data_IF_497602072006
#
_entry.id   IF_497602072006
#
_cell.length_a   1.000
_cell.length_b   1.000
_cell.length_c   1.000
_cell.angle_alpha   90.00
_cell.angle_beta   90.00
_cell.angle_gamma   90.00
#
_symmetry.space_group_name_H-M   'P 1'
#
loop_
_entity.id
_entity.type
_entity.pdbx_description
1 polymer ?
#
# COMPACT_ATOMS: atom_id res chain seq x y z
N UNK A 1 -4.74 -9.81 20.45
CA UNK A 1 -3.25 -9.13 19.89
C UNK A 1 -3.21 -9.36 18.75
N UNK A 2 -3.52 -8.24 18.06
CA UNK A 2 -3.00 -8.49 16.38
C UNK A 2 -1.92 -8.86 15.99
N UNK A 3 -2.10 -9.47 15.14
CA UNK A 3 -0.61 -10.59 14.45
C UNK A 3 0.63 -8.69 14.16
N UNK A 4 1.07 -8.09 15.05
CA UNK A 4 1.86 -7.42 14.63
C UNK A 4 3.11 -7.36 13.77
N UNK A 5 3.48 -8.56 12.98
CA UNK A 5 4.24 -9.09 12.51
C UNK A 5 3.82 -8.31 10.93
N UNK A 6 2.38 -8.80 10.33
CA UNK A 6 1.91 -8.35 9.36
C UNK A 6 2.21 -6.86 9.12
N UNK A 7 1.29 -6.59 10.42
CA UNK A 7 1.12 -4.64 10.51
C UNK A 7 2.70 -4.12 10.16
N UNK A 8 3.87 -4.34 10.69
CA UNK A 8 4.96 -3.65 10.46
C UNK A 8 5.03 -3.28 9.24
N UNK A 9 5.05 -3.83 8.33
CA UNK A 9 5.61 -3.07 6.76
C UNK A 9 4.83 -2.04 6.29
N UNK A 10 3.44 -2.13 6.85
CA UNK A 10 2.45 -1.41 6.25
C UNK A 10 2.44 -0.13 7.53
N UNK A 11 2.79 -0.54 8.85
CA UNK A 11 3.16 0.78 9.55
C UNK A 11 4.15 1.69 9.00
N UNK A 12 5.42 1.32 8.33
CA UNK A 12 6.31 1.95 7.87
C UNK A 12 6.07 2.78 6.81
N UNK A 13 4.93 2.08 5.62
CA UNK A 13 4.65 3.35 4.57
C UNK A 13 3.81 3.51 4.99
N UNK A 14 2.97 3.61 5.99
CA UNK A 14 2.17 4.52 6.91
C UNK A 14 2.77 5.86 7.36
N UNK A 15 4.00 5.49 8.25
CA UNK A 15 4.68 6.79 8.67
C UNK A 15 5.30 7.32 8.03
N UNK A 16 5.72 6.75 6.83
CA UNK A 16 6.39 8.00 5.55
C UNK A 16 5.70 8.97 5.22
N UNK A 17 4.04 8.30 4.65
CA UNK A 17 3.25 9.01 4.38
C UNK A 17 2.62 10.42 4.87
N UNK A 18 2.95 9.82 6.53
CA UNK A 18 1.94 11.01 6.96
C UNK A 18 3.46 11.94 7.28
N UNK A 19 4.85 11.62 7.83
CA UNK A 19 5.96 12.13 7.86
C UNK A 19 5.87 13.34 6.36
N UNK A 20 5.76 12.69 4.65
CA UNK A 20 5.63 13.02 3.95
C UNK A 20 4.27 14.53 3.80
N UNK A 21 3.20 13.94 4.35
CA UNK A 21 1.87 14.78 4.24
C UNK A 21 2.00 15.86 5.06
N UNK A 22 2.58 15.46 6.41
CA UNK A 22 2.99 16.96 7.20
C UNK A 22 4.04 17.77 7.07
N UNK A 23 4.97 17.33 6.36
CA UNK A 23 6.05 18.17 5.59
C UNK A 23 5.53 19.61 4.44
N UNK A 24 4.86 18.34 4.22
CA UNK A 24 4.30 19.58 2.49
C UNK A 24 2.68 20.26 2.82
N UNK A 25 2.18 19.68 4.32
CA UNK A 25 1.02 20.80 4.46
C UNK A 25 1.40 21.04 5.75
N UNK A 26 1.71 21.71 6.13
CA UNK A 26 2.16 22.25 7.30
C UNK A 26 1.27 22.84 8.45
N UNK A 27 -0.09 23.05 7.32
CA UNK A 27 -1.17 23.74 7.77
C UNK A 27 -2.35 22.78 8.18
N UNK A 28 -2.22 21.45 7.98
CA UNK A 28 -3.05 20.16 8.05
C UNK A 28 -2.54 19.61 8.87
N UNK A 29 -3.37 18.37 9.66
CA UNK A 29 -3.35 17.80 10.25
C UNK A 29 -3.64 16.38 9.83
N UNK A 30 -3.15 15.32 10.33
CA UNK A 30 -3.20 13.99 9.63
C UNK A 30 -4.21 13.24 10.46
N UNK A 31 -5.46 12.81 10.59
CA UNK A 31 -6.28 12.34 11.61
C UNK A 31 -6.41 10.84 11.74
N UNK A 32 -6.44 10.26 10.31
CA UNK A 32 -6.94 8.93 9.41
C UNK A 32 -5.41 7.95 8.68
N UNK A 33 -6.05 6.98 8.25
CA UNK A 33 -5.57 6.72 7.12
C UNK A 33 -6.87 5.81 5.84
N UNK A 34 -7.19 6.12 5.23
CA UNK A 34 -8.08 5.62 4.24
C UNK A 34 -7.58 4.36 3.34
N UNK A 35 -8.68 3.78 3.82
CA UNK A 35 -8.13 2.06 2.98
C UNK A 35 -9.49 1.52 2.44
N UNK A 36 -9.49 0.43 0.96
CA UNK A 36 -10.35 0.40 0.25
C UNK A 36 -11.01 -0.65 1.34
N UNK A 37 -12.36 -1.14 1.68
CA UNK A 37 -12.92 -1.54 2.26
C UNK A 37 -12.54 -3.32 2.63
N UNK A 38 -12.02 -4.16 1.04
CA UNK A 38 -11.25 -5.11 0.74
C UNK A 38 -9.92 -5.18 1.94
N UNK A 39 -8.93 -4.30 1.45
CA UNK A 39 -7.62 -4.21 1.89
C UNK A 39 -8.11 -4.07 3.45
N UNK A 40 -8.77 -3.30 4.04
CA UNK A 40 -9.18 -3.53 5.66
C UNK A 40 -9.58 -4.64 5.44
N UNK A 41 -9.81 -5.74 5.48
CA UNK A 41 -10.44 -6.69 5.70
C UNK A 41 -9.16 -8.31 5.30
N UNK A 42 -8.26 -7.75 4.05
CA UNK A 42 -7.39 -8.71 3.82
C UNK A 42 -6.49 -8.01 4.58
N UNK A 43 -5.63 -6.94 5.36
CA UNK A 43 -4.64 -6.82 5.99
C UNK A 43 -4.99 -7.09 7.67
N UNK A 44 -6.24 -7.07 8.03
CA UNK A 44 -6.79 -7.11 9.14
C UNK A 44 -6.79 -6.57 10.10
N UNK A 45 -7.18 -5.26 9.69
CA UNK A 45 -7.53 -3.97 10.15
C UNK A 45 -9.37 -3.83 10.60
N UNK A 46 -9.67 -3.39 11.59
CA UNK A 46 -10.83 -2.89 12.39
C UNK A 46 -11.29 -1.42 11.49
N UNK A 47 -12.34 -0.91 11.35
CA UNK A 47 -12.40 0.30 11.14
C UNK A 47 -12.65 1.13 12.28
N UNK A 48 -11.88 2.04 12.42
CA UNK A 48 -11.49 2.77 13.86
C UNK A 48 -10.49 2.35 14.29
N UNK A 49 -10.04 1.57 14.41
CA UNK A 49 -8.70 0.92 14.80
C UNK A 49 -7.24 2.19 14.78
N UNK A 50 -6.79 2.49 16.25
CA UNK A 50 -5.83 3.26 15.95
C UNK A 50 -4.56 2.54 16.28
N UNK A 51 -4.02 2.58 14.64
CA UNK A 51 -2.48 2.00 14.16
C UNK A 51 -1.14 3.23 14.89
N UNK A 52 -1.55 4.53 15.16
CA UNK A 52 -0.41 5.10 15.37
C UNK A 52 -1.22 6.53 16.16
N UNK A 53 -0.51 7.00 17.23
CA UNK A 53 -0.80 7.65 18.08
C UNK A 53 -1.52 8.77 17.38
N UNK A 54 -3.26 9.05 17.59
CA UNK A 54 -4.05 9.99 16.89
C UNK A 54 -4.62 9.42 15.80
N UNK A 55 -3.82 8.50 15.16
CA UNK A 55 -4.16 7.74 13.50
C UNK A 55 -5.22 6.61 13.66
N UNK A 56 -6.20 6.96 13.04
CA UNK A 56 -6.87 6.15 13.23
C UNK A 56 -7.41 5.43 11.46
N UNK A 57 -7.84 3.89 11.77
CA UNK A 57 -7.84 3.44 9.99
C UNK A 57 -9.98 3.79 9.37
N UNK A 58 -9.70 4.06 8.23
CA UNK A 58 -11.09 4.57 7.80
C UNK A 58 -11.38 3.61 6.80
N UNK A 59 -12.60 2.74 6.43
CA UNK A 59 -13.19 2.72 5.28
C UNK A 59 -12.90 3.53 4.12
N UNK A 60 -12.69 3.94 3.12
CA UNK A 60 -12.77 4.49 2.25
C UNK A 60 -13.33 4.61 0.80
N UNK A 61 -13.73 4.90 -0.16
CA UNK A 61 -14.00 4.42 -1.47
C UNK A 61 -13.19 4.39 -2.47
N UNK A 62 -12.01 3.99 -1.95
CA UNK A 62 -10.51 4.15 -3.07
C UNK A 62 -10.30 2.84 -3.49
N UNK A 63 -9.28 2.67 -4.26
CA UNK A 63 -9.05 1.68 -4.84
C UNK A 63 -7.89 0.50 -4.35
N UNK A 64 -8.15 -0.76 -4.21
CA UNK A 64 -7.62 -1.61 -3.43
C UNK A 64 -6.25 -1.68 -3.64
N UNK A 65 -4.76 -2.03 -2.71
CA UNK A 65 -3.44 -1.86 -2.65
C UNK A 65 -2.94 -0.34 -2.69
N UNK A 66 -3.85 0.60 -2.56
CA UNK A 66 -3.34 2.01 -2.62
C UNK A 66 -3.87 2.49 -0.82
N UNK A 67 -3.59 3.11 -0.02
CA UNK A 67 -3.91 4.02 0.81
C UNK A 67 -4.38 5.30 0.88
N UNK A 68 -4.81 6.62 1.25
CA UNK A 68 -5.33 7.78 1.48
C UNK A 68 -4.80 8.35 2.63
N UNK A 69 -3.86 9.22 3.06
CA UNK A 69 -3.64 10.14 4.27
C UNK A 69 -4.68 11.10 4.39
N UNK A 70 -5.84 10.83 5.60
CA UNK A 70 -6.79 11.46 5.82
C UNK A 70 -6.50 12.57 6.67
N UNK A 71 -6.70 14.12 6.53
CA UNK A 71 -6.47 15.28 7.41
C UNK A 71 -7.66 16.08 7.46
N UNK A 72 -7.88 17.22 7.94
CA UNK A 72 -8.22 18.48 7.92
C UNK A 72 -8.24 19.37 7.50
N UNK A 73 -7.70 19.14 6.06
CA UNK A 73 -7.79 20.26 4.71
C UNK A 73 -8.70 19.73 4.17
N UNK A 74 -9.48 20.93 3.48
CA UNK A 74 -10.63 20.66 2.11
C UNK A 74 -9.22 20.38 0.64
N UNK A 75 -9.34 18.95 0.73
CA UNK A 75 -8.94 18.43 -0.30
C UNK A 75 -10.05 18.26 -1.71
N UNK A 76 -10.37 19.25 -2.09
CA UNK A 76 -11.35 19.23 -3.16
C UNK A 76 -10.48 19.07 -4.10
N UNK A 77 -10.39 17.66 -4.27
CA UNK A 77 -10.16 16.95 -6.03
C UNK A 77 -9.94 17.65 -6.99
N UNK A 78 -8.45 17.71 -7.25
CA UNK A 78 -7.62 17.87 -8.46
C UNK A 78 -5.99 16.98 -8.48
N UNK A 79 -6.88 15.53 -8.72
CA UNK A 79 -6.30 14.27 -8.82
C UNK A 79 -4.81 15.21 -9.58
N UNK A 80 -3.75 15.16 -9.20
CA UNK A 80 -2.36 14.90 -9.93
C UNK A 80 -1.98 13.65 -9.20
N UNK A 81 -2.77 12.96 -10.04
CA UNK A 81 -2.26 11.42 -9.86
C UNK A 81 -0.60 11.56 -9.95
N UNK A 82 0.18 11.64 -8.86
CA UNK A 82 1.52 11.36 -8.71
C UNK A 82 1.96 10.09 -9.04
N UNK A 83 2.47 9.42 -10.05
CA UNK A 83 2.87 8.34 -10.24
C UNK A 83 3.84 7.70 -9.45
N UNK A 84 3.63 7.21 -8.87
CA UNK A 84 4.48 5.97 -7.97
C UNK A 84 5.58 5.20 -9.00
N UNK A 85 6.82 5.10 -8.82
CA UNK A 85 7.89 4.49 -9.72
C UNK A 85 7.33 3.00 -9.49
N UNK A 86 6.57 2.41 -10.44
CA UNK A 86 6.43 1.10 -10.93
C UNK A 86 7.55 0.66 -11.38
N UNK A 87 8.80 0.38 -10.21
CA UNK A 87 9.87 -0.84 -10.35
C UNK A 87 9.89 -1.87 -11.24
N UNK A 88 10.08 -2.39 -11.99
CA UNK A 88 10.21 -2.90 -13.39
C UNK A 88 10.88 -4.35 -13.24
N UNK A 89 10.71 -5.52 -12.24
CA UNK A 89 11.41 -6.22 -12.14
C UNK A 89 11.26 -7.14 -13.34
N UNK A 90 11.93 -6.53 -14.06
CA UNK A 90 12.29 -7.69 -15.69
C UNK A 90 12.96 -8.88 -15.39
N UNK A 91 12.32 -10.58 -14.79
CA UNK A 91 13.47 -11.71 -14.17
C UNK A 91 13.51 -12.07 -15.49
N UNK A 92 14.46 -11.90 -16.22
CA UNK A 92 14.91 -12.71 -17.72
C UNK A 92 15.43 -13.59 -17.09
N UNK A 93 15.51 -14.81 -16.52
CA UNK A 93 15.98 -16.33 -16.02
C UNK A 93 15.52 -17.17 -17.38
N UNK A 94 16.24 -17.31 -18.09
CA UNK A 94 16.03 -18.76 -19.53
C UNK A 94 16.49 -19.74 -18.49
N UNK A 95 15.02 -20.80 -18.13
CA UNK A 95 15.90 -22.27 -17.93
C UNK A 95 15.67 -22.62 -19.47
N UNK A 96 17.67 -23.30 -19.34
CA UNK A 96 17.99 -24.15 -19.92
C UNK A 96 17.30 -25.15 -20.08
N UNK A 97 16.57 -25.81 -20.47
CA UNK A 97 15.87 -27.49 -20.42
C UNK A 97 17.42 -28.57 -21.07
N UNK A 98 17.76 -29.32 -20.48
CA UNK A 98 18.66 -30.05 -20.62
C UNK A 98 18.14 -31.41 -21.76
N UNK A 99 18.69 -31.08 -23.40
CA UNK A 99 18.76 -32.04 -24.50
C UNK A 99 18.58 -33.32 -24.35
N UNK A 100 17.64 -34.33 -23.88
CA UNK A 100 17.67 -35.86 -24.23
C UNK A 100 16.91 -36.48 -24.82
N UNK A 101 16.98 -36.82 -25.91
CA UNK A 101 16.04 -37.68 -26.49
C UNK A 101 16.08 -38.39 -27.93
N UNK A 102 16.49 -39.03 -28.20
CA UNK A 102 17.10 -39.75 -29.59
C UNK A 102 15.68 -39.97 -30.66
N UNK A 103 16.03 -39.67 -32.08
CA UNK A 103 14.86 -39.96 -33.15
C UNK A 103 15.44 -41.50 -33.27
N UNK A 104 14.11 -42.47 -33.44
CA UNK A 104 14.17 -43.66 -34.14
C UNK A 104 13.62 -43.14 -35.31
N UNK A 105 14.38 -43.87 -36.25
CA UNK A 105 13.27 -43.71 -37.57
C UNK A 105 12.30 -45.28 -37.87
N UNK A 106 11.77 -45.27 -38.29
CA UNK A 106 10.77 -46.34 -38.98
C UNK A 106 10.79 -46.09 -40.56
#
# INVERSE_FOLDING_TARGET
MADTSKVAKNLKAFQIALNAHDRENPTHTAWGIGLAHFDLERLGFDEGEEILPGITIHADGGVSGNFRVLCDGDHQETVEEEEVEVVEAVGTQTVSVPGGGQTREF
#
